data_IF_082325739920
#
_entry.id   IF_082325739920
#
_cell.length_a   1.000
_cell.length_b   1.000
_cell.length_c   1.000
_cell.angle_alpha   90.00
_cell.angle_beta   90.00
_cell.angle_gamma   90.00
#
_symmetry.space_group_name_H-M   'P 1'
#
loop_
_entity.id
_entity.type
_entity.pdbx_description
1 polymer ?
#
# COMPACT_ATOMS: atom_id res chain seq x y z
N UNK A 1 -0.89 16.47 3.18
CA UNK A 1 0.28 16.58 2.72
C UNK A 1 1.05 15.50 2.66
N UNK A 2 1.63 14.91 1.94
CA UNK A 2 2.51 13.42 1.71
C UNK A 2 3.49 14.17 2.56
N UNK A 3 3.57 13.24 3.33
CA UNK A 3 5.26 13.20 4.44
C UNK A 3 5.65 11.69 4.34
N UNK A 4 7.36 11.93 3.60
CA UNK A 4 7.81 10.56 4.42
C UNK A 4 8.72 10.29 5.72
N UNK A 5 8.52 9.42 6.28
CA UNK A 5 9.61 8.79 7.65
C UNK A 5 10.81 8.06 6.72
N UNK A 6 11.66 8.62 7.64
CA UNK A 6 13.50 7.91 7.43
C UNK A 6 13.49 8.56 6.36
N UNK A 7 15.07 8.02 6.15
CA UNK A 7 15.86 8.32 4.83
C UNK A 7 15.51 7.38 3.44
N UNK A 8 15.40 7.62 2.40
CA UNK A 8 15.23 6.63 1.44
C UNK A 8 15.92 7.06 0.27
N UNK A 9 16.15 5.95 -0.21
CA UNK A 9 17.54 5.58 -1.37
C UNK A 9 17.16 6.58 -2.44
N UNK A 10 18.12 6.85 -3.02
CA UNK A 10 18.20 7.85 -4.68
C UNK A 10 17.67 6.94 -5.69
N UNK A 11 17.82 5.55 -5.10
CA UNK A 11 16.98 4.38 -6.32
C UNK A 11 15.76 3.80 -5.63
N UNK A 12 14.81 3.04 -6.07
CA UNK A 12 14.00 2.26 -5.45
C UNK A 12 12.96 1.91 -5.96
N UNK A 13 12.51 0.68 -6.13
CA UNK A 13 11.36 -0.08 -6.32
C UNK A 13 10.07 0.12 -5.80
N UNK A 14 9.28 0.79 -6.52
CA UNK A 14 7.66 1.09 -5.90
C UNK A 14 6.83 0.03 -6.28
N UNK A 15 6.19 -0.57 -5.88
CA UNK A 15 4.90 -1.51 -5.41
C UNK A 15 4.01 -0.71 -5.84
N UNK A 16 2.91 -0.91 -7.00
CA UNK A 16 2.24 -0.64 -7.81
C UNK A 16 0.92 -1.29 -8.14
N UNK A 17 -0.05 -0.86 -7.64
CA UNK A 17 -1.38 -1.78 -8.04
C UNK A 17 -2.45 -1.15 -8.59
N UNK A 18 -2.19 0.49 -8.74
CA UNK A 18 -3.64 1.12 -9.91
C UNK A 18 -3.95 2.22 -9.30
N UNK A 19 -4.13 1.87 -7.73
CA UNK A 19 -4.76 2.44 -6.51
C UNK A 19 -4.50 3.85 -6.00
N UNK A 20 -5.12 5.03 -5.34
CA UNK A 20 -5.05 6.10 -5.37
C UNK A 20 -3.49 5.92 -4.66
N UNK A 21 -3.62 5.73 -3.48
CA UNK A 21 -1.90 5.50 -2.40
C UNK A 21 -0.81 5.04 -3.03
N UNK A 22 -0.78 3.66 -4.11
CA UNK A 22 0.29 3.43 -5.10
C UNK A 22 0.74 4.14 -6.02
N UNK A 23 -0.13 4.97 -6.86
CA UNK A 23 -0.05 5.74 -7.68
C UNK A 23 0.49 6.98 -7.63
N UNK A 24 -0.15 7.99 -6.26
CA UNK A 24 0.45 8.73 -5.39
C UNK A 24 1.89 8.80 -5.21
N UNK A 25 2.39 7.86 -4.45
CA UNK A 25 3.41 7.24 -3.84
C UNK A 25 4.57 7.33 -4.82
N UNK A 26 4.49 6.31 -6.23
CA UNK A 26 5.24 6.64 -7.37
C UNK A 26 5.16 7.61 -7.92
N UNK A 27 4.24 8.78 -7.95
CA UNK A 27 4.40 9.98 -8.65
C UNK A 27 4.97 11.03 -7.41
N UNK A 28 5.01 10.90 -6.47
CA UNK A 28 5.73 11.97 -5.33
C UNK A 28 7.02 11.51 -5.64
N UNK A 29 7.27 10.12 -5.75
CA UNK A 29 8.82 9.56 -5.47
C UNK A 29 9.92 10.22 -6.81
N UNK A 30 9.18 9.53 -7.91
CA UNK A 30 9.89 9.58 -9.05
C UNK A 30 10.52 11.64 -9.35
N UNK A 31 9.84 12.03 -8.76
CA UNK A 31 9.88 13.50 -8.86
C UNK A 31 11.40 13.52 -7.76
N UNK A 32 12.02 12.88 -7.24
CA UNK A 32 13.14 13.47 -6.39
C UNK A 32 14.06 11.97 -6.59
N UNK A 33 13.60 10.56 -7.18
CA UNK A 33 14.29 9.36 -7.39
C UNK A 33 14.46 9.35 -8.45
N UNK A 34 15.30 7.98 -8.60
CA UNK A 34 15.14 6.91 -9.69
C UNK A 34 14.61 6.09 -9.24
N UNK A 35 13.24 5.70 -9.91
CA UNK A 35 11.81 4.86 -9.76
C UNK A 35 11.88 3.46 -11.05
N UNK A 36 11.90 2.64 -10.39
CA UNK A 36 11.32 1.38 -11.12
C UNK A 36 9.84 1.04 -10.88
N UNK A 37 8.74 0.52 -11.08
CA UNK A 37 7.66 0.10 -10.63
C UNK A 37 7.12 -1.44 -11.07
N UNK A 38 6.82 -2.13 -9.52
CA UNK A 38 6.65 -2.95 -9.63
C UNK A 38 5.03 -3.53 -9.61
N UNK A 39 4.58 -4.31 -10.53
CA UNK A 39 3.00 -4.33 -10.61
C UNK A 39 3.17 -5.78 -10.36
N UNK A 40 1.93 -6.73 -9.74
CA UNK A 40 1.53 -8.02 -9.71
C UNK A 40 0.23 -8.19 -9.94
N UNK A 41 -0.35 -8.88 -10.79
CA UNK A 41 -1.44 -9.12 -11.13
C UNK A 41 -1.99 -10.44 -10.65
N UNK A 42 -3.07 -10.61 -9.60
CA UNK A 42 -3.36 -11.38 -9.13
C UNK A 42 -3.86 -12.45 -9.94
N UNK A 43 -4.99 -11.86 -11.02
CA UNK A 43 -5.92 -12.42 -11.69
C UNK A 43 -7.27 -12.40 -11.89
N UNK A 44 -7.68 -11.33 -10.53
CA UNK A 44 -9.10 -11.01 -10.70
C UNK A 44 -9.66 -9.97 -12.04
N UNK A 45 -11.18 -10.15 -11.90
CA UNK A 45 -11.58 -9.18 -12.81
C UNK A 45 -11.02 -7.88 -12.93
N UNK A 46 -10.65 -6.98 -12.00
CA UNK A 46 -10.18 -5.87 -12.14
C UNK A 46 -8.54 -5.38 -12.73
N UNK A 47 -8.12 -6.80 -12.16
CA UNK A 47 -6.50 -6.81 -12.74
C UNK A 47 -6.17 -6.32 -13.92
N UNK A 48 -6.86 -6.63 -15.19
CA UNK A 48 -6.46 -5.94 -16.11
C UNK A 48 -6.63 -4.48 -16.64
N UNK A 49 -7.25 -3.79 -15.96
CA UNK A 49 -7.68 -2.74 -15.97
C UNK A 49 -6.46 -1.39 -15.08
N UNK A 50 -6.35 -2.49 -13.96
CA UNK A 50 -5.07 -1.47 -13.08
C UNK A 50 -3.80 -1.67 -13.55
N UNK A 51 -3.74 -3.04 -14.49
CA UNK A 51 -2.44 -2.98 -14.94
C UNK A 51 -2.31 -1.91 -16.31
N UNK A 52 -3.19 -1.67 -16.79
CA UNK A 52 -3.35 -0.10 -18.07
C UNK A 52 -2.88 0.99 -17.71
N UNK A 53 -3.44 1.28 -16.71
CA UNK A 53 -3.22 2.14 -15.47
C UNK A 53 -1.87 2.74 -15.20
N UNK A 54 -1.75 1.50 -14.50
CA UNK A 54 -0.02 1.20 -14.22
C UNK A 54 0.94 1.50 -15.47
N UNK A 55 0.76 0.77 -16.43
CA UNK A 55 1.75 0.11 -17.96
C UNK A 55 1.61 2.38 -18.52
N UNK A 56 0.25 2.05 -18.70
CA UNK A 56 -0.39 3.66 -19.52
C UNK A 56 0.75 5.24 -18.63
N UNK A 57 0.41 5.33 -17.18
CA UNK A 57 1.72 5.86 -16.27
C UNK A 57 2.89 5.88 -16.39
N UNK A 58 3.52 4.11 -16.51
CA UNK A 58 4.57 4.49 -16.28
C UNK A 58 5.43 4.67 -17.88
N UNK A 59 4.82 4.19 -18.88
CA UNK A 59 5.29 4.84 -20.64
C UNK A 59 5.73 6.30 -20.24
N UNK A 60 4.11 6.81 -19.55
CA UNK A 60 4.25 8.54 -20.46
C UNK A 60 5.47 9.24 -19.14
N UNK A 61 5.80 8.70 -18.32
CA UNK A 61 6.87 9.12 -17.38
C UNK A 61 8.59 8.26 -17.80
N UNK A 62 8.53 7.56 -18.45
CA UNK A 62 10.06 6.55 -18.71
C UNK A 62 10.05 6.02 -17.25
N UNK A 63 9.51 5.47 -16.71
CA UNK A 63 9.29 4.66 -15.40
C UNK A 63 9.67 3.08 -15.92
N UNK A 64 10.68 2.63 -16.04
CA UNK A 64 10.71 0.98 -15.90
C UNK A 64 9.80 0.21 -15.25
N UNK A 65 9.11 -0.42 -15.68
CA UNK A 65 7.56 -1.44 -15.37
C UNK A 65 8.08 -2.80 -15.27
N UNK A 66 7.97 -3.50 -14.27
CA UNK A 66 8.06 -5.09 -14.09
C UNK A 66 6.87 -5.94 -13.59
N UNK A 67 6.22 -6.68 -14.02
CA UNK A 67 4.64 -7.41 -14.19
C UNK A 67 5.11 -8.98 -13.86
N UNK A 68 4.72 -8.94 -12.58
CA UNK A 68 4.47 -10.34 -12.35
C UNK A 68 2.90 -10.40 -12.63
N UNK A 69 2.28 -11.81 -12.44
CA UNK A 69 1.35 -12.37 -12.95
C UNK A 69 1.32 -14.04 -11.95
N UNK A 70 -0.13 -14.13 -11.35
CA UNK A 70 -0.15 -15.32 -10.49
C UNK A 70 -0.59 -16.33 -11.72
N UNK A 71 0.40 -17.16 -11.91
CA UNK A 71 -0.14 -18.27 -12.73
C UNK A 71 -0.74 -19.58 -11.88
N UNK A 72 -0.68 -19.66 -10.47
CA UNK A 72 -0.89 -20.63 -9.95
C UNK A 72 -1.99 -20.99 -8.98
N UNK A 73 -2.81 -21.89 -8.80
CA UNK A 73 -3.87 -21.75 -8.11
C UNK A 73 -3.61 -21.76 -6.45
N UNK A 74 -3.93 -21.65 -5.41
CA UNK A 74 -4.29 -21.53 -4.08
C UNK A 74 -4.07 -22.57 -3.66
N UNK A 75 -3.20 -23.52 -2.37
CA UNK A 75 -3.27 -24.52 -1.94
C UNK A 75 -4.38 -24.74 -1.09
N UNK A 76 -5.50 -26.03 -0.75
CA UNK A 76 -6.33 -26.28 -0.40
C UNK A 76 -6.48 -25.27 1.17
N UNK A 77 -7.10 -24.70 1.81
CA UNK A 77 -7.03 -24.59 3.19
C UNK A 77 -6.36 -23.06 3.99
N UNK A 78 -5.68 -22.25 2.58
CA UNK A 78 -4.73 -21.19 2.76
C UNK A 78 -5.65 -20.32 2.06
N UNK A 79 -5.99 -18.99 2.89
CA UNK A 79 -6.10 -17.79 3.05
C UNK A 79 -5.62 -17.27 1.56
N UNK A 80 -7.01 -16.95 0.41
CA UNK A 80 -6.11 -16.42 -0.87
C UNK A 80 -6.05 -15.06 -0.40
N UNK A 81 -6.33 -14.20 0.79
CA UNK A 81 -5.25 -12.94 0.70
C UNK A 81 -4.11 -13.07 1.38
N UNK A 82 -3.66 -13.89 1.99
CA UNK A 82 -2.29 -14.92 2.72
C UNK A 82 -1.99 -14.83 1.51
N UNK A 83 -1.97 -15.95 0.60
CA UNK A 83 -1.12 -16.59 -0.57
C UNK A 83 -0.98 -15.14 -1.34
N UNK A 84 -1.85 -14.46 -2.23
CA UNK A 84 -1.89 -13.55 -2.97
C UNK A 84 -0.58 -12.50 -2.36
N UNK A 85 -0.78 -12.09 -1.04
CA UNK A 85 0.42 -11.60 -0.13
C UNK A 85 1.71 -12.62 -0.64
N UNK A 86 1.66 -13.78 -0.27
CA UNK A 86 2.89 -14.09 -0.38
C UNK A 86 3.61 -14.27 -1.72
N UNK A 87 3.58 -14.51 -2.95
CA UNK A 87 3.25 -14.40 -4.29
C UNK A 87 3.87 -12.97 -4.94
N UNK A 88 2.77 -11.93 -4.27
CA UNK A 88 3.58 -10.66 -4.49
C UNK A 88 4.87 -10.07 -3.71
N UNK A 89 4.98 -11.24 -2.75
CA UNK A 89 6.26 -10.77 -2.21
C UNK A 89 7.74 -11.37 -2.79
N UNK A 90 7.28 -13.02 -2.86
CA UNK A 90 7.99 -13.33 -3.84
C UNK A 90 8.53 -13.11 -5.14
N UNK A 91 7.65 -12.55 -5.81
CA UNK A 91 7.93 -11.35 -7.02
C UNK A 91 8.63 -10.27 -7.05
N UNK A 92 8.24 -9.36 -6.17
CA UNK A 92 9.02 -8.30 -5.83
C UNK A 92 10.51 -9.07 -5.13
N UNK A 93 10.98 -9.55 -4.49
CA UNK A 93 12.14 -10.21 -3.66
C UNK A 93 12.94 -10.74 -5.11
N UNK A 94 12.26 -11.36 -5.99
CA UNK A 94 13.31 -12.09 -7.35
C UNK A 94 13.36 -11.09 -8.20
N UNK A 95 12.54 -10.20 -8.44
CA UNK A 95 12.85 -9.14 -9.78
C UNK A 95 13.87 -8.11 -9.06
N UNK A 96 14.59 -7.43 -8.22
CA UNK A 96 15.09 -6.34 -8.13
C UNK A 96 15.89 -6.77 -5.86
N UNK A 97 17.25 -6.31 -6.26
CA UNK A 97 17.63 -5.86 -4.72
C UNK A 97 17.35 -4.55 -4.47
N UNK A 98 16.78 -3.27 -5.24
CA UNK A 98 16.83 -2.40 -4.75
C UNK A 98 15.46 -2.86 -3.53
N UNK A 99 15.56 -1.13 -2.39
CA UNK A 99 14.48 -1.53 -1.75
C UNK A 99 13.17 -1.12 -2.02
N UNK A 100 12.78 -2.15 -2.16
CA UNK A 100 11.17 -2.10 -2.25
C UNK A 100 10.39 -0.66 -1.50
N UNK A 101 9.63 -0.02 -1.71
CA UNK A 101 8.61 1.25 -1.29
C UNK A 101 7.37 0.38 -0.97
N UNK A 102 6.62 0.23 -0.39
CA UNK A 102 5.03 0.09 -0.59
C UNK A 102 4.37 1.78 0.00
N UNK A 103 2.97 1.65 -0.47
CA UNK A 103 1.75 3.06 -0.01
C UNK A 103 1.39 2.78 1.42
N UNK A 104 1.99 2.08 2.41
CA UNK A 104 1.30 1.38 4.08
C UNK A 104 1.33 3.14 4.47
N UNK A 105 0.08 3.31 4.95
CA UNK A 105 -0.30 5.11 5.14
C UNK A 105 -0.74 4.62 7.11
N UNK A 106 -1.05 6.16 7.49
CA UNK A 106 -1.62 6.17 8.14
C UNK A 106 -2.75 5.09 9.25
N UNK A 107 -3.59 5.07 8.21
CA UNK A 107 -5.03 4.77 8.02
C UNK A 107 -4.75 3.46 8.15
N UNK A 108 -4.36 2.35 7.30
CA UNK A 108 -3.41 1.32 7.19
C UNK A 108 -3.07 0.51 8.68
N UNK A 109 -2.05 2.00 9.24
CA UNK A 109 -1.53 1.59 10.67
C UNK A 109 -2.72 1.57 11.76
N UNK A 110 -3.72 2.28 11.59
CA UNK A 110 -4.77 2.27 12.61
C UNK A 110 -5.49 1.21 12.58
N UNK A 111 -5.81 0.67 11.64
CA UNK A 111 -6.72 -0.57 10.95
C UNK A 111 -6.39 -1.47 11.60
N UNK A 112 -4.63 -1.84 10.93
CA UNK A 112 -3.56 -2.70 11.81
C UNK A 112 -3.76 -3.15 13.56
N UNK A 113 -3.44 -1.54 14.02
CA UNK A 113 -3.37 -1.80 15.47
C UNK A 113 -4.45 -2.31 15.72
N UNK A 114 -5.69 -2.02 15.42
CA UNK A 114 -7.25 -2.15 16.12
C UNK A 114 -7.20 -3.71 15.98
N UNK A 115 -7.21 -4.13 14.87
CA UNK A 115 -7.52 -5.40 14.77
C UNK A 115 -6.57 -6.83 15.16
N UNK A 116 -5.16 -6.45 15.46
CA UNK A 116 -4.09 -6.86 16.44
C UNK A 116 -4.31 -6.56 18.05
N UNK A 117 -5.17 -5.73 18.17
CA UNK A 117 -5.28 -5.13 19.51
C UNK A 117 -6.06 -6.41 20.10
N UNK A 118 -7.30 -6.35 19.08
CA UNK A 118 -8.76 -7.79 19.16
C UNK A 118 -8.29 -8.65 19.35
N UNK A 119 -7.15 -9.65 18.89
CA UNK A 119 -6.60 -10.30 19.11
C UNK A 119 -5.27 -10.63 19.86
N UNK A 120 -5.10 -9.97 20.77
CA UNK A 120 -4.18 -9.93 22.28
C UNK A 120 -2.71 -9.25 21.85
N UNK A 121 -2.30 -8.97 20.35
CA UNK A 121 -0.81 -8.93 20.28
C UNK A 121 -0.74 -7.70 19.75
N UNK A 122 -1.20 -6.33 20.06
CA UNK A 122 -1.14 -5.15 19.36
C UNK A 122 0.42 -4.80 18.98
N UNK A 123 0.41 -4.83 17.61
CA UNK A 123 2.06 -4.19 17.10
C UNK A 123 1.53 -3.18 15.99
N UNK A 124 2.26 -2.42 15.59
CA UNK A 124 2.46 -1.61 14.62
C UNK A 124 3.13 -2.52 13.01
N UNK A 125 2.80 -1.47 12.31
CA UNK A 125 3.20 -2.12 10.87
C UNK A 125 5.01 -1.62 10.95
N UNK A 126 5.81 -1.89 10.99
CA UNK A 126 7.17 -1.23 10.94
C UNK A 126 8.06 -0.86 9.44
N UNK A 127 8.21 0.50 10.07
CA UNK A 127 8.63 1.25 8.85
C UNK A 127 9.43 0.75 8.11
N UNK A 128 10.65 -0.58 7.93
CA UNK A 128 11.24 -1.22 7.44
C UNK A 128 11.25 -2.57 7.84
N UNK A 129 11.20 -3.06 6.83
CA UNK A 129 11.09 -4.78 7.05
C UNK A 129 12.12 -5.52 5.71
N UNK A 130 13.10 -5.99 6.07
CA UNK A 130 14.22 -6.81 4.93
C UNK A 130 14.40 -5.46 4.06
N UNK A 131 14.17 -5.65 3.18
CA UNK A 131 14.49 -4.82 1.55
C UNK A 131 13.23 -3.75 1.41
N UNK A 132 11.66 -4.25 2.12
CA UNK A 132 10.73 -3.10 2.10
C UNK A 132 10.55 -2.25 2.64
N UNK A 133 10.59 -1.22 2.44
CA UNK A 133 10.64 0.30 3.50
C UNK A 133 9.03 0.55 3.22
N UNK A 134 7.96 1.27 4.24
CA UNK A 134 6.98 1.85 3.99
C UNK A 134 7.11 3.25 4.94
N UNK A 135 7.35 4.90 4.06
CA UNK A 135 8.21 5.72 4.40
C UNK A 135 6.93 6.59 4.74
N UNK A 136 5.14 5.81 4.44
CA UNK A 136 4.14 6.74 4.56
C UNK A 136 3.50 6.40 5.67
N UNK A 137 3.86 5.83 6.56
CA UNK A 137 3.14 5.34 7.46
C UNK A 137 2.39 6.45 8.49
N UNK A 138 3.00 7.94 8.62
CA UNK A 138 2.48 8.96 8.95
C UNK A 138 1.70 10.34 8.36
N UNK A 139 1.55 9.88 6.68
CA UNK A 139 0.43 10.21 5.67
C UNK A 139 -0.98 9.71 5.65
N UNK A 140 -1.68 10.43 5.48
CA UNK A 140 -3.20 10.11 5.72
C UNK A 140 -3.53 9.94 4.27
N UNK A 141 -4.76 8.76 3.83
CA UNK A 141 -4.97 8.11 2.54
C UNK A 141 -5.41 9.26 1.96
N UNK A 142 -6.39 10.30 2.28
CA UNK A 142 -6.34 11.59 2.24
C UNK A 142 -5.50 12.24 1.07
N UNK A 143 -4.38 12.37 1.63
CA UNK A 143 -3.72 13.05 1.30
C UNK A 143 -2.86 12.73 -0.03
N UNK A 144 -3.13 11.15 -0.36
CA UNK A 144 -2.58 10.49 -1.46
C UNK A 144 -3.96 10.55 -2.58
N UNK A 145 -5.15 10.89 -2.26
CA UNK A 145 -5.90 10.70 -3.02
C UNK A 145 -6.19 12.45 -3.43
N UNK A 146 -6.04 13.41 -2.64
CA UNK A 146 -5.60 14.68 -3.00
C UNK A 146 -4.32 15.09 -3.85
N UNK A 147 -3.36 14.25 -3.31
CA UNK A 147 -2.23 14.14 -4.83
C UNK A 147 -2.81 13.84 -5.94
N UNK A 148 -3.22 12.58 -5.76
CA UNK A 148 -3.41 12.44 -7.12
C UNK A 148 -4.76 13.44 -8.12
N UNK A 149 -5.58 14.01 -7.64
CA UNK A 149 -6.43 15.19 -7.98
C UNK A 149 -5.81 16.43 -8.56
N UNK A 150 -4.53 16.56 -7.68
CA UNK A 150 -4.06 17.91 -7.96
C UNK A 150 -2.65 18.06 -8.86
N UNK A 151 -2.25 16.27 -8.82
CA UNK A 151 -1.21 15.84 -10.10
C UNK A 151 -1.70 15.53 -11.56
N UNK A 152 -3.51 15.43 -11.74
CA UNK A 152 -3.62 14.58 -12.70
C UNK A 152 -3.07 13.05 -12.57
N UNK A 153 -2.77 12.07 -11.69
CA UNK A 153 -2.17 11.49 -11.22
C UNK A 153 -3.19 10.11 -12.08
N UNK A 154 -3.46 9.25 -13.14
CA UNK A 154 -4.60 8.30 -13.45
C UNK A 154 -4.73 7.50 -11.91
N UNK A 155 -5.66 6.63 -11.32
CA UNK A 155 -6.48 5.61 -10.83
C UNK A 155 -7.59 4.90 -10.65
N UNK A 156 -7.15 3.68 -10.33
CA UNK A 156 -8.54 2.78 -10.27
C UNK A 156 -8.96 2.31 -8.94
N UNK A 157 -10.02 2.34 -8.86
CA UNK A 157 -10.97 1.80 -7.87
C UNK A 157 -11.21 0.48 -8.09
N UNK A 158 -10.82 -0.50 -7.05
CA UNK A 158 -10.95 -1.90 -7.37
C UNK A 158 -12.40 -1.54 -6.12
N UNK A 159 -13.89 -2.09 -6.61
CA UNK A 159 -14.68 -2.77 -6.13
C UNK A 159 -14.64 -3.56 -4.59
N UNK A 160 -13.87 -4.22 -4.86
CA UNK A 160 -13.39 -5.44 -4.06
C UNK A 160 -12.59 -4.45 -2.31
N UNK A 161 -12.72 -3.25 -2.36
CA UNK A 161 -12.44 -2.48 -1.46
C UNK A 161 -13.54 -2.32 -0.44
N UNK A 162 -14.96 -1.99 -0.93
CA UNK A 162 -15.73 -2.08 -0.42
C UNK A 162 -16.32 -3.08 0.34
N UNK A 163 -15.80 -4.19 -0.21
CA UNK A 163 -16.75 -5.81 -0.14
C UNK A 163 -15.95 -5.81 1.63
N UNK A 164 -17.37 -5.96 2.62
CA UNK A 164 -17.11 -6.36 3.96
C UNK A 164 -16.96 -7.80 4.44
N UNK A 165 -16.94 -8.83 3.61
CA UNK A 165 -16.44 -10.01 3.94
C UNK A 165 -15.02 -10.13 4.49
N UNK A 166 -14.02 -8.99 3.83
CA UNK A 166 -12.96 -9.16 4.27
C UNK A 166 -12.52 -8.40 5.31
N UNK A 167 -11.85 -8.90 6.00
CA UNK A 167 -12.15 -8.35 8.02
C UNK A 167 -11.17 -6.95 7.70
N UNK A 168 -10.28 -6.48 7.04
CA UNK A 168 -9.75 -5.44 7.05
C UNK A 168 -10.81 -4.34 6.37
N UNK A 169 -11.24 -4.78 5.31
CA UNK A 169 -12.64 -3.81 5.13
C UNK A 169 -13.45 -3.69 5.75
N UNK A 170 -13.92 -4.83 6.66
CA UNK A 170 -14.93 -4.59 7.57
C UNK A 170 -14.50 -3.41 8.58
N UNK A 171 -13.25 -3.65 8.87
CA UNK A 171 -12.49 -2.34 10.36
C UNK A 171 -12.97 -1.25 9.93
N UNK A 172 -12.58 -0.74 8.41
CA UNK A 172 -12.33 0.29 7.70
C UNK A 172 -13.95 0.58 7.82
N UNK A 173 -14.64 0.28 6.78
CA UNK A 173 -15.84 0.50 6.43
C UNK A 173 -17.34 0.37 7.75
N UNK A 174 -16.74 -0.28 8.49
CA UNK A 174 -17.87 -0.71 9.55
C UNK A 174 -17.55 0.00 11.26
N UNK A 175 -16.40 -0.34 11.71
CA UNK A 175 -16.12 -0.20 12.95
C UNK A 175 -15.25 1.07 12.96
N UNK A 176 -14.58 1.65 12.10
CA UNK A 176 -13.52 3.19 12.47
C UNK A 176 -14.52 3.98 12.45
N UNK A 177 -15.76 4.07 11.66
CA UNK A 177 -16.83 5.08 12.34
C UNK A 177 -16.88 5.26 13.97
N UNK A 178 -17.00 3.66 14.35
CA UNK A 178 -17.39 3.55 15.77
C UNK A 178 -16.29 3.88 16.79
N UNK A 179 -15.15 3.62 16.30
CA UNK A 179 -13.42 3.75 16.90
C UNK A 179 -13.41 6.04 16.68
N UNK A 180 -13.86 6.36 16.23
CA UNK A 180 -13.94 8.05 15.35
C UNK A 180 -14.84 8.18 16.60
N UNK A 181 -15.50 8.04 17.09
CA UNK A 181 -16.69 8.46 17.93
C UNK A 181 -16.20 8.28 19.16
N UNK A 182 -15.80 6.99 19.62
CA UNK A 182 -15.08 6.68 20.68
C UNK A 182 -13.46 8.00 21.06
N UNK A 183 -13.22 7.58 20.12
CA UNK A 183 -11.77 8.50 20.20
C UNK A 183 -11.68 8.96 19.15
N UNK A 184 -11.55 10.47 18.77
CA UNK A 184 -11.39 11.34 17.41
C UNK A 184 -10.08 11.47 17.49
N UNK A 185 -9.40 11.29 18.29
CA UNK A 185 -7.65 11.76 17.85
C UNK A 185 -6.94 10.28 17.93
N UNK A 186 -7.45 8.96 17.51
CA UNK A 186 -6.84 7.58 17.42
C UNK A 186 -5.75 8.00 16.69
N UNK A 187 -6.04 8.72 15.73
CA UNK A 187 -4.64 8.68 14.00
C UNK A 187 -3.75 9.73 14.94
N UNK A 188 -3.94 10.87 15.56
CA UNK A 188 -3.13 11.36 16.40
C UNK A 188 -2.15 10.46 17.68
N UNK A 189 -2.21 9.79 17.99
CA UNK A 189 -2.59 8.97 19.30
C UNK A 189 -1.20 7.84 18.47
N UNK A 190 -2.12 7.02 17.27
CA UNK A 190 -0.97 6.03 16.51
C UNK A 190 0.35 6.79 15.73
N UNK A 191 -0.10 7.83 15.01
CA UNK A 191 1.87 8.65 14.37
C UNK A 191 2.47 9.15 15.86
N UNK A 192 1.88 9.51 16.61
CA UNK A 192 2.86 9.68 18.03
C UNK A 192 3.92 8.35 17.96
N UNK A 193 2.96 7.05 18.50
CA UNK A 193 3.12 6.07 19.08
C UNK A 193 4.37 5.60 17.36
N UNK A 194 4.11 5.59 16.05
CA UNK A 194 4.81 5.60 14.92
C UNK A 194 6.22 6.11 15.42
N UNK A 195 6.15 7.70 15.21
CA UNK A 195 7.08 8.77 15.99
C UNK A 195 8.20 8.05 17.09
N UNK A 196 7.68 7.39 17.95
CA UNK A 196 8.31 6.96 19.36
C UNK A 196 9.10 5.85 19.15
N UNK A 197 8.51 4.88 17.89
CA UNK A 197 9.11 3.44 17.74
C UNK A 197 10.51 3.86 16.56
N UNK A 198 10.90 4.76 15.62
CA UNK A 198 11.87 4.80 14.95
C UNK A 198 12.98 5.47 15.74
#
# INVERSE_FOLDING_TARGET
MIHMLGEIPKEVAVAVIGGADSMAALDFLRRSRKCIALHYNHGTPYAPSAESVVKEYCVAHEIPLYIGRLNEEAPSGVSMEAWWRDKRYDFFESTTELPVVTAHHLDDVVENWIFTSMNGNPFLIPHQRDQFIRPFLTTEKTDFTLWCVRKGVPTIDDPSNDDTKYRRNYIRHTMMPHVLTINPGIKKTIRKKILDSL
#
